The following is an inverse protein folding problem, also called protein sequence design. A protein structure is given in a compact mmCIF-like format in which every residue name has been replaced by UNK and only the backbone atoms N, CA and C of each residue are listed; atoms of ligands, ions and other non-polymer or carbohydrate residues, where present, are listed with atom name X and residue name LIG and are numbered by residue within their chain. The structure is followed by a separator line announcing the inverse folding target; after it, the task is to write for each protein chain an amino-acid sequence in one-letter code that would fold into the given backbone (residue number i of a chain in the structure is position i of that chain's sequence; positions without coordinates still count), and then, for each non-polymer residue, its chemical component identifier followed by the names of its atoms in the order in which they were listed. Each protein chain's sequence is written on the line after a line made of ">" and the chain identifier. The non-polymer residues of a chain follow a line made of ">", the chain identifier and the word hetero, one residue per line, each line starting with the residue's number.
data_IF_612556673451
#
_entry.id   IF_612556673451
#
_cell.length_a   1.000
_cell.length_b   1.000
_cell.length_c   1.000
_cell.angle_alpha   90.00
_cell.angle_beta   90.00
_cell.angle_gamma   90.00
#
_symmetry.space_group_name_H-M   'P 1'
#
loop_
_entity.id
_entity.type
_entity.pdbx_description
1 polymer ?
#
# COMPACT_ATOMS: atom_id res chain seq x y z
N UNK A 1 23.42 28.27 28.26
CA UNK A 1 23.66 27.74 26.22
C UNK A 1 21.91 27.91 26.14
N UNK A 2 21.57 28.95 25.29
CA UNK A 2 20.05 28.83 24.37
C UNK A 2 19.82 27.87 23.37
N UNK A 3 19.18 26.90 23.98
CA UNK A 3 18.87 25.96 23.38
C UNK A 3 18.04 26.83 21.86
N UNK A 4 18.66 26.41 20.72
CA UNK A 4 18.03 27.49 19.79
C UNK A 4 16.83 26.33 19.34
N UNK A 5 15.61 26.73 19.62
CA UNK A 5 14.46 26.24 18.98
C UNK A 5 14.46 25.85 17.53
N UNK A 6 14.16 24.26 17.32
CA UNK A 6 14.37 23.39 16.45
C UNK A 6 13.28 23.92 15.62
N UNK A 7 13.29 24.24 14.14
CA UNK A 7 12.25 24.21 13.53
C UNK A 7 11.48 23.01 12.88
N UNK A 8 10.39 23.61 12.68
CA UNK A 8 9.08 22.25 11.89
C UNK A 8 10.18 21.10 11.28
N UNK A 9 10.99 21.65 10.17
CA UNK A 9 11.49 20.27 9.44
C UNK A 9 12.58 20.21 10.16
N UNK A 10 13.67 20.31 11.29
CA UNK A 10 14.26 19.86 11.54
C UNK A 10 13.87 18.90 13.05
N UNK A 11 12.85 18.66 13.16
CA UNK A 11 12.06 18.06 14.13
C UNK A 11 11.39 16.79 13.37
N UNK A 12 11.13 17.07 12.22
CA UNK A 12 10.32 16.40 11.29
C UNK A 12 11.85 15.14 10.77
N UNK A 13 13.20 15.35 10.33
CA UNK A 13 14.14 15.67 10.39
C UNK A 13 14.73 14.39 10.90
N UNK A 14 14.65 14.92 12.44
CA UNK A 14 15.42 13.83 13.77
C UNK A 14 14.41 12.62 13.97
N UNK A 15 12.87 13.20 13.80
CA UNK A 15 12.16 12.18 14.03
C UNK A 15 12.55 10.99 12.66
N UNK A 16 12.81 11.30 11.57
CA UNK A 16 13.09 10.05 10.82
C UNK A 16 13.79 9.63 11.06
N UNK A 17 15.47 10.61 11.42
CA UNK A 17 16.56 9.65 11.80
C UNK A 17 16.43 8.74 12.57
N UNK A 18 15.75 9.22 13.96
CA UNK A 18 15.47 8.30 15.00
C UNK A 18 14.58 7.02 14.90
N UNK A 19 13.60 6.56 13.58
CA UNK A 19 12.95 5.85 13.21
C UNK A 19 14.01 5.10 12.48
N UNK A 20 15.19 5.07 12.22
CA UNK A 20 16.31 4.65 11.10
C UNK A 20 16.32 5.27 9.43
N UNK A 21 15.91 6.11 9.60
CA UNK A 21 16.43 7.39 8.33
C UNK A 21 15.00 6.84 7.24
N UNK A 22 13.65 6.68 7.91
CA UNK A 22 12.41 6.43 7.01
C UNK A 22 11.63 6.22 7.51
N UNK A 23 9.99 6.81 7.75
CA UNK A 23 8.83 6.72 8.12
C UNK A 23 7.99 6.73 6.87
N UNK A 24 6.71 5.99 7.64
CA UNK A 24 5.39 6.33 6.67
C UNK A 24 4.99 7.82 7.32
N UNK A 25 3.77 8.46 6.34
CA UNK A 25 3.14 9.48 6.77
C UNK A 25 2.96 9.26 8.13
N UNK A 26 1.60 8.72 8.67
CA UNK A 26 1.15 7.94 10.00
C UNK A 26 2.49 8.21 10.89
N UNK A 27 3.42 7.19 11.01
CA UNK A 27 4.25 7.16 11.71
C UNK A 27 4.94 8.38 12.21
N UNK A 28 5.24 9.58 11.37
CA UNK A 28 5.67 10.80 11.69
C UNK A 28 4.47 11.35 12.36
N UNK A 29 3.38 11.66 11.94
CA UNK A 29 2.14 12.12 12.30
C UNK A 29 1.97 11.95 13.62
N UNK A 30 2.30 10.46 14.11
CA UNK A 30 2.24 9.73 15.63
C UNK A 30 3.52 10.15 16.46
N UNK A 31 4.91 10.08 15.82
CA UNK A 31 5.55 10.46 16.60
C UNK A 31 6.07 11.97 16.93
N UNK A 32 6.07 12.90 15.82
CA UNK A 32 6.49 14.39 15.82
C UNK A 32 5.19 15.11 16.82
N UNK A 33 6.41 15.88 17.57
CA UNK A 33 6.33 16.29 18.83
C UNK A 33 5.29 17.98 17.87
N UNK A 34 4.00 18.22 18.45
CA UNK A 34 3.35 19.28 18.00
C UNK A 34 2.96 20.11 18.98
N UNK A 35 3.56 19.92 20.20
CA UNK A 35 3.10 20.82 21.05
C UNK A 35 3.74 22.35 20.97
N UNK A 36 4.78 22.11 20.27
CA UNK A 36 5.69 23.87 19.77
C UNK A 36 4.60 24.22 18.79
N UNK A 37 4.13 23.69 17.94
CA UNK A 37 3.94 24.77 16.86
C UNK A 37 2.69 24.95 16.94
N UNK A 38 2.76 26.43 16.04
CA UNK A 38 1.74 27.68 15.92
C UNK A 38 0.80 27.08 14.73
N UNK A 39 0.07 26.39 14.56
CA UNK A 39 -0.84 25.61 13.65
C UNK A 39 -2.07 24.80 13.85
N UNK A 40 -3.23 25.54 13.26
CA UNK A 40 -3.87 24.25 13.62
C UNK A 40 -4.04 22.91 12.88
N UNK A 41 -3.62 22.76 12.30
CA UNK A 41 -3.72 21.66 11.38
C UNK A 41 -1.93 20.95 11.20
N UNK A 42 -1.44 19.90 12.26
CA UNK A 42 0.22 20.10 12.42
C UNK A 42 0.51 18.90 11.00
N UNK A 43 -0.54 17.83 10.82
CA UNK A 43 -0.47 17.02 9.97
C UNK A 43 -0.13 17.76 8.15
N UNK A 44 -0.65 18.63 7.99
CA UNK A 44 -0.49 19.45 6.94
C UNK A 44 0.83 19.99 6.47
N UNK A 45 1.03 20.17 7.66
CA UNK A 45 2.41 21.01 7.82
C UNK A 45 3.35 19.82 8.10
N UNK A 46 3.61 18.92 8.81
CA UNK A 46 4.29 17.76 8.12
C UNK A 46 4.40 17.22 6.63
N UNK A 47 3.45 17.05 5.83
CA UNK A 47 3.00 16.45 4.77
C UNK A 47 4.02 17.35 3.97
N UNK A 48 3.61 19.26 3.73
CA UNK A 48 4.11 20.26 3.53
C UNK A 48 5.92 19.70 3.37
N UNK A 49 6.73 19.44 4.72
CA UNK A 49 7.50 19.08 4.89
C UNK A 49 8.26 18.36 4.30
N UNK A 50 7.39 17.17 3.84
CA UNK A 50 8.22 15.98 3.84
C UNK A 50 8.18 16.10 2.01
N UNK A 51 7.08 16.78 1.34
CA UNK A 51 7.00 16.74 0.14
C UNK A 51 8.18 18.39 -0.65
N UNK A 52 8.36 19.12 -0.09
CA UNK A 52 9.36 19.95 -0.45
C UNK A 52 10.71 20.47 0.19
N UNK A 53 11.07 19.45 1.48
CA UNK A 53 12.16 19.64 1.95
C UNK A 53 13.37 18.86 0.88
N UNK A 54 14.74 19.44 1.08
CA UNK A 54 15.99 19.21 0.25
C UNK A 54 16.25 18.02 0.65
N UNK A 55 15.89 17.55 2.04
CA UNK A 55 16.81 16.95 3.23
C UNK A 55 16.05 15.30 2.84
N UNK A 56 15.13 15.88 2.36
CA UNK A 56 14.03 14.12 2.16
C UNK A 56 13.41 13.68 1.03
N UNK A 57 13.56 12.60 0.73
CA UNK A 57 13.11 11.58 -0.46
C UNK A 57 11.96 10.99 -0.52
N UNK A 58 11.15 10.86 -1.46
CA UNK A 58 9.80 10.22 -1.10
C UNK A 58 10.26 8.54 -2.01
N UNK A 59 10.51 8.02 -1.20
CA UNK A 59 10.79 6.74 -1.65
C UNK A 59 9.61 6.04 -2.45
N UNK A 60 8.36 5.91 -1.88
CA UNK A 60 7.51 5.33 -2.50
C UNK A 60 5.95 6.41 -2.14
N UNK A 61 4.83 6.86 -2.56
CA UNK A 61 3.70 7.25 -2.09
C UNK A 61 3.61 6.84 -1.10
N UNK A 62 3.37 7.76 0.11
CA UNK A 62 2.96 7.35 1.69
C UNK A 62 4.45 7.12 2.40
N UNK A 63 5.62 6.89 1.80
CA UNK A 63 6.89 6.60 2.50
C UNK A 63 8.29 7.79 1.97
N UNK A 64 8.46 7.93 3.54
CA UNK A 64 9.42 9.22 3.02
C UNK A 64 10.71 8.66 3.77
N UNK A 65 12.01 9.00 3.53
CA UNK A 65 13.24 9.05 3.67
C UNK A 65 14.63 10.07 3.92
N UNK A 66 15.38 10.29 4.66
CA UNK A 66 15.80 11.33 4.76
C UNK A 66 17.31 11.06 3.52
N UNK A 67 17.35 12.20 2.73
CA UNK A 67 18.51 11.96 1.88
C UNK A 67 19.63 11.74 2.19
N UNK A 68 20.45 11.96 3.56
CA UNK A 68 21.57 11.68 3.70
C UNK A 68 21.51 9.93 4.32
N UNK A 69 21.02 9.47 4.39
CA UNK A 69 20.69 7.70 4.42
C UNK A 69 20.22 7.45 3.07
N UNK A 70 20.07 7.80 2.10
CA UNK A 70 19.72 7.11 1.31
C UNK A 70 20.20 5.83 0.61
N UNK A 71 21.57 5.56 0.48
CA UNK A 71 21.94 4.34 0.20
C UNK A 71 21.57 3.19 1.37
N UNK A 72 21.87 3.49 2.68
CA UNK A 72 21.35 2.57 3.48
C UNK A 72 19.79 1.81 3.58
N UNK A 73 19.14 3.06 3.24
CA UNK A 73 17.39 3.39 3.19
C UNK A 73 16.86 2.13 2.03
N UNK A 74 17.74 2.93 0.84
CA UNK A 74 17.60 1.76 -0.44
C UNK A 74 17.90 0.34 -0.11
N UNK A 75 19.36 -0.05 0.44
CA UNK A 75 19.79 -1.60 0.38
C UNK A 75 18.55 -2.00 1.61
N UNK A 76 18.12 -1.44 2.88
CA UNK A 76 17.62 -2.10 3.58
C UNK A 76 16.41 -2.26 3.09
N UNK A 77 15.42 -2.18 1.63
CA UNK A 77 14.31 -2.22 1.24
C UNK A 77 14.50 -3.51 0.05
N UNK A 78 16.12 -3.32 0.04
CA UNK A 78 16.66 -4.63 -0.75
C UNK A 78 16.43 -3.80 -2.14
N UNK A 79 16.15 -2.60 -2.40
CA UNK A 79 16.07 -1.56 -4.07
C UNK A 79 17.73 -1.29 -4.24
N UNK A 80 18.14 -1.66 -5.38
CA UNK A 80 19.11 -1.44 -6.38
C UNK A 80 18.60 -0.26 -7.32
N UNK A 81 19.86 0.80 -7.41
CA UNK A 81 20.37 1.47 -8.37
C UNK A 81 19.66 0.18 -10.09
N UNK A 82 18.81 0.97 -10.75
CA UNK A 82 18.63 0.47 -12.02
C UNK A 82 18.04 -1.20 -11.84
N UNK A 83 17.98 -1.92 -11.20
CA UNK A 83 17.71 -2.93 -11.17
C UNK A 83 15.76 -3.14 -10.88
N UNK A 84 15.08 -3.30 -11.82
CA UNK A 84 13.80 -3.49 -12.16
C UNK A 84 12.84 -4.23 -10.86
N UNK A 85 13.51 -5.86 -10.91
CA UNK A 85 13.12 -6.44 -10.19
C UNK A 85 13.08 -6.57 -8.62
N UNK A 86 14.22 -5.80 -8.90
CA UNK A 86 13.97 -4.87 -7.08
C UNK A 86 13.22 -4.65 -6.39
N UNK A 87 12.91 -3.48 -7.82
CA UNK A 87 11.89 -2.21 -7.65
C UNK A 87 10.70 -3.03 -7.84
N UNK A 88 10.42 -3.55 -8.41
CA UNK A 88 8.69 -4.10 -8.48
C UNK A 88 8.33 -5.18 -7.34
N UNK A 89 9.49 -6.05 -6.80
CA UNK A 89 9.17 -6.81 -5.92
C UNK A 89 8.96 -5.84 -4.63
N UNK A 90 9.65 -4.95 -4.24
CA UNK A 90 9.41 -3.79 -2.97
C UNK A 90 8.33 -3.55 -3.54
N UNK A 91 7.74 -2.90 -4.51
CA UNK A 91 6.16 -1.82 -5.14
C UNK A 91 5.31 -2.88 -4.91
N UNK A 92 5.29 -4.03 -5.27
CA UNK A 92 4.52 -5.24 -4.87
C UNK A 92 3.85 -5.95 -3.27
N UNK A 93 5.29 -5.80 -2.38
CA UNK A 93 5.07 -5.95 -1.06
C UNK A 93 4.53 -4.75 -0.43
N UNK A 94 5.23 -3.95 -1.11
CA UNK A 94 4.73 -2.76 -0.27
C UNK A 94 3.12 -2.19 -0.14
N UNK A 95 2.36 -2.53 -1.19
CA UNK A 95 1.05 -1.96 -1.65
C UNK A 95 0.12 -3.16 -1.25
N UNK A 96 0.83 -4.89 -1.40
CA UNK A 96 0.18 -5.27 -0.28
C UNK A 96 -0.37 -5.60 0.77
N UNK A 97 0.85 -4.80 1.55
CA UNK A 97 1.44 -4.45 2.74
C UNK A 97 0.22 -3.66 3.01
N UNK A 98 0.08 -2.30 2.31
CA UNK A 98 -1.32 -1.03 2.64
C UNK A 98 -2.47 -1.60 2.66
N UNK A 99 -3.04 -2.34 1.39
CA UNK A 99 -4.35 -3.03 1.41
C UNK A 99 -4.43 -4.32 2.33
N UNK A 100 -3.46 -4.88 2.87
CA UNK A 100 -3.76 -5.89 4.48
C UNK A 100 -3.77 -4.98 5.26
N UNK A 101 -3.13 -3.79 5.51
CA UNK A 101 -3.45 -2.89 6.56
C UNK A 101 -5.11 -2.11 6.44
N UNK A 102 -5.33 -1.44 4.94
CA UNK A 102 -6.35 -0.78 4.93
C UNK A 102 -8.00 -1.75 5.55
N UNK A 103 -7.37 -3.26 4.82
CA UNK A 103 -9.02 -4.32 5.12
C UNK A 103 -8.95 -4.22 6.55
N UNK A 104 -7.76 -4.22 7.50
CA UNK A 104 -7.96 -4.59 8.53
C UNK A 104 -8.77 -3.39 9.67
N UNK A 105 -8.14 -2.37 9.19
CA UNK A 105 -8.85 -0.88 9.01
C UNK A 105 -10.54 -1.26 9.33
N UNK A 106 -10.86 -1.63 8.07
CA UNK A 106 -12.06 -1.97 7.44
C UNK A 106 -13.20 -3.14 8.19
N UNK A 107 -12.56 -3.55 9.56
CA UNK A 107 -13.02 -5.32 9.50
C UNK A 107 -12.85 -6.37 8.98
N UNK A 108 -11.85 -6.45 7.94
CA UNK A 108 -12.32 -7.08 7.27
C UNK A 108 -10.95 -8.43 6.93
N UNK A 109 -11.21 -9.68 7.30
CA UNK A 109 -10.00 -10.33 7.21
C UNK A 109 -9.59 -10.53 5.87
N UNK A 110 -8.39 -10.41 6.41
CA UNK A 110 -7.20 -10.36 4.73
C UNK A 110 -6.31 -11.58 4.81
N UNK A 111 -6.12 -11.75 3.04
CA UNK A 111 -5.32 -12.70 2.90
C UNK A 111 -4.21 -12.24 1.63
N UNK A 112 -3.26 -12.93 1.66
CA UNK A 112 -2.28 -13.13 0.99
C UNK A 112 -1.94 -14.10 0.37
N UNK A 113 -1.18 -14.47 -0.74
CA UNK A 113 -0.69 -15.96 -1.29
C UNK A 113 0.29 -16.33 -0.78
N UNK A 114 0.57 -17.61 -0.28
CA UNK A 114 1.66 -18.27 0.61
C UNK A 114 2.43 -18.40 0.13
N UNK A 115 2.95 -17.73 -1.13
CA UNK A 115 4.35 -17.91 -1.95
C UNK A 115 5.08 -16.24 -1.53
N UNK A 116 3.99 -15.23 -1.37
CA UNK A 116 4.15 -13.90 -1.08
C UNK A 116 4.39 -13.59 0.60
N UNK A 117 4.30 -14.58 1.02
CA UNK A 117 4.37 -13.97 3.00
C UNK A 117 6.02 -14.00 3.36
N UNK A 118 6.94 -14.11 2.67
CA UNK A 118 7.91 -13.68 3.13
C UNK A 118 8.58 -12.19 2.56
N UNK A 119 7.62 -11.79 1.53
CA UNK A 119 8.04 -10.47 1.11
C UNK A 119 7.93 -9.67 1.94
N UNK A 120 8.80 -8.90 2.45
CA UNK A 120 8.99 -7.35 2.88
C UNK A 120 7.78 -6.17 2.71
N UNK A 121 6.89 -5.94 3.80
CA UNK A 121 6.45 -5.01 4.34
C UNK A 121 6.90 -3.61 5.29
N UNK A 122 7.59 -2.86 4.96
CA UNK A 122 8.62 -2.24 6.03
C UNK A 122 8.80 -2.95 7.30
N UNK A 123 9.90 -4.12 6.75
CA UNK A 123 10.83 -4.49 8.00
C UNK A 123 10.15 -5.29 8.27
N UNK A 124 9.01 -5.98 8.39
CA UNK A 124 7.94 -7.26 8.64
C UNK A 124 7.74 -8.01 7.57
N UNK A 125 7.56 -9.13 7.54
CA UNK A 125 7.28 -10.27 6.26
C UNK A 125 5.38 -10.07 6.44
N UNK A 126 5.05 -9.82 4.75
CA UNK A 126 3.66 -10.29 4.37
C UNK A 126 2.84 -11.27 5.45
N UNK A 127 3.44 -12.37 5.97
CA UNK A 127 3.14 -13.49 6.64
C UNK A 127 2.57 -12.49 7.90
N UNK A 128 3.12 -11.94 8.66
CA UNK A 128 2.97 -11.28 10.21
C UNK A 128 2.23 -10.16 10.14
N UNK A 129 1.70 -10.03 9.20
CA UNK A 129 0.84 -8.62 9.24
C UNK A 129 -0.10 -8.92 8.26
N UNK A 130 -0.64 -10.30 7.83
CA UNK A 130 -1.86 -10.37 7.35
C UNK A 130 -2.80 -11.38 7.68
N UNK A 131 -3.87 -11.13 8.26
CA UNK A 131 -4.40 -12.59 9.03
C UNK A 131 -4.57 -13.91 8.93
N UNK A 132 -4.48 -14.23 7.40
CA UNK A 132 -4.23 -15.60 6.86
C UNK A 132 -3.41 -15.94 5.77
N UNK A 133 -2.32 -16.58 5.07
CA UNK A 133 -1.84 -16.71 3.84
C UNK A 133 -2.61 -18.37 3.93
N UNK A 134 -3.47 -18.73 4.00
CA UNK A 134 -4.60 -19.97 3.67
C UNK A 134 -5.34 -19.28 3.50
N UNK A 135 -6.01 -19.48 2.00
CA UNK A 135 -7.27 -19.39 1.63
C UNK A 135 -8.61 -20.00 2.62
N UNK A 136 -9.63 -19.32 2.75
CA UNK A 136 -10.73 -20.16 3.46
C UNK A 136 -11.45 -21.05 2.40
N UNK A 137 -12.26 -22.03 2.52
CA UNK A 137 -12.96 -22.65 1.89
C UNK A 137 -14.66 -21.90 1.66
N UNK A 138 -14.50 -21.25 0.52
CA UNK A 138 -15.61 -20.86 0.12
C UNK A 138 -16.22 -20.76 -0.76
N UNK A 139 -15.92 -22.40 -2.23
CA UNK A 139 -16.06 -22.17 -3.00
C UNK A 139 -15.06 -23.39 -3.51
N UNK A 140 -16.02 -23.97 -4.62
CA UNK A 140 -15.14 -25.41 -5.44
C UNK A 140 -13.70 -25.24 -5.88
N UNK A 141 -12.84 -26.42 -5.59
CA UNK A 141 -11.42 -26.48 -5.72
C UNK A 141 -11.03 -25.53 -6.81
N UNK A 142 -11.38 -25.64 -8.10
CA UNK A 142 -11.53 -25.52 -9.37
C UNK A 142 -11.16 -23.65 -9.52
N UNK A 143 -12.16 -23.03 -8.61
CA UNK A 143 -12.04 -21.72 -7.85
C UNK A 143 -10.65 -20.71 -7.09
N UNK A 144 -11.29 -21.71 -6.45
CA UNK A 144 -10.10 -21.90 -4.86
C UNK A 144 -8.55 -21.72 -5.48
N UNK A 145 -8.45 -22.79 -6.85
CA UNK A 145 -7.06 -22.55 -7.15
C UNK A 145 -6.89 -21.21 -7.78
N UNK A 146 -7.73 -20.32 -8.81
CA UNK A 146 -7.53 -19.26 -8.85
C UNK A 146 -7.55 -18.24 -8.27
N UNK A 147 -8.36 -18.19 -7.15
CA UNK A 147 -8.63 -17.20 -6.03
C UNK A 147 -6.83 -17.49 -5.02
N UNK A 148 -6.40 -18.31 -4.68
CA UNK A 148 -4.99 -18.66 -4.33
C UNK A 148 -3.95 -17.57 -5.02
N UNK A 149 -4.12 -17.16 -6.36
CA UNK A 149 -3.15 -16.58 -6.89
C UNK A 149 -3.26 -15.01 -6.91
N UNK A 150 -4.08 -15.05 -6.19
CA UNK A 150 -4.44 -13.00 -6.15
C UNK A 150 -4.15 -12.33 -4.94
N UNK A 151 -3.37 -11.14 -5.35
CA UNK A 151 -2.50 -11.09 -4.76
C UNK A 151 -2.37 -9.83 -3.18
N UNK A 152 -4.21 -9.88 -2.86
CA UNK A 152 -5.07 -9.66 -1.59
C UNK A 152 -6.15 -9.75 -2.07
N UNK A 153 -6.85 -10.83 -0.92
CA UNK A 153 -8.37 -10.74 -0.81
C UNK A 153 -8.62 -10.28 0.19
N UNK A 154 -9.78 -9.81 0.71
CA UNK A 154 -10.67 -9.08 1.81
C UNK A 154 -11.94 -10.00 2.07
N UNK A 155 -11.62 -10.95 2.82
CA UNK A 155 -12.99 -11.11 3.84
C UNK A 155 -14.25 -10.62 4.38
N UNK A 156 -15.49 -10.74 4.27
CA UNK A 156 -16.01 -10.22 5.06
C UNK A 156 -16.68 -11.40 6.65
N UNK A 157 -17.14 -10.91 7.16
CA UNK A 157 -17.72 -11.47 9.17
C UNK A 157 -17.65 -12.74 8.83
N UNK A 158 -18.38 -13.64 7.07
CA UNK A 158 -19.15 -15.09 6.98
C UNK A 158 -17.77 -15.75 5.90
N UNK A 159 -16.72 -15.04 6.04
CA UNK A 159 -15.63 -15.66 5.31
C UNK A 159 -15.91 -15.96 3.69
N UNK A 160 -16.68 -15.00 3.52
CA UNK A 160 -17.05 -14.70 1.89
C UNK A 160 -16.10 -13.79 1.04
N UNK A 161 -15.51 -14.02 0.39
CA UNK A 161 -14.50 -12.87 -0.89
C UNK A 161 -15.47 -11.73 -0.76
N UNK A 162 -15.24 -10.52 -0.41
CA UNK A 162 -15.53 -8.82 -0.56
C UNK A 162 -15.17 -8.01 -1.80
N UNK A 163 -13.68 -8.67 -1.66
CA UNK A 163 -12.93 -7.22 -2.68
C UNK A 163 -11.55 -8.43 -2.69
N UNK A 164 -11.13 -8.28 -4.22
CA UNK A 164 -10.17 -8.92 -4.86
C UNK A 164 -9.59 -8.15 -5.50
N UNK A 165 -8.02 -7.40 -5.14
CA UNK A 165 -6.96 -6.74 -5.46
C UNK A 165 -5.93 -7.36 -6.37
N UNK A 166 -5.30 -6.71 -7.42
CA UNK A 166 -4.24 -7.12 -8.13
C UNK A 166 -3.10 -5.66 -8.17
N UNK A 167 -1.88 -6.12 -8.17
CA UNK A 167 -0.93 -5.29 -7.98
C UNK A 167 -0.28 -5.25 -9.37
N UNK A 168 -0.26 -4.32 -10.17
CA UNK A 168 0.34 -4.21 -11.34
C UNK A 168 1.10 -3.22 -11.34
N UNK A 169 2.61 -3.57 -11.28
CA UNK A 169 3.64 -2.16 -11.47
C UNK A 169 4.08 -2.88 -13.01
N UNK A 170 4.48 -4.07 -13.96
CA UNK A 170 4.93 -3.96 -14.48
C UNK A 170 4.38 -5.24 -15.67
N UNK A 171 3.87 -5.88 -15.37
CA UNK A 171 2.95 -7.49 -15.49
C UNK A 171 1.78 -6.80 -16.54
N UNK A 172 1.05 -8.09 -17.10
CA UNK A 172 0.37 -7.82 -18.38
C UNK A 172 -1.00 -7.72 -17.48
N UNK A 173 -1.76 -6.65 -17.45
CA UNK A 173 -2.74 -6.46 -16.59
C UNK A 173 -4.13 -7.28 -17.23
N UNK A 174 -3.74 -7.89 -18.32
CA UNK A 174 -4.71 -8.92 -18.95
C UNK A 174 -4.64 -10.19 -18.08
N UNK A 175 -3.87 -10.50 -17.54
CA UNK A 175 -3.34 -12.12 -16.91
C UNK A 175 -4.74 -11.30 -15.61
N UNK A 176 -4.59 -10.18 -14.93
CA UNK A 176 -4.91 -9.80 -13.73
C UNK A 176 -6.62 -10.00 -13.86
N UNK A 177 -7.12 -9.42 -15.00
CA UNK A 177 -8.25 -9.21 -15.75
C UNK A 177 -8.74 -10.93 -15.79
N UNK A 178 -8.00 -11.57 -16.50
CA UNK A 178 -8.44 -12.86 -16.36
C UNK A 178 -8.47 -13.83 -15.29
N UNK A 179 -8.40 -13.70 -14.30
CA UNK A 179 -8.39 -14.02 -13.06
C UNK A 179 -9.75 -13.44 -12.31
N UNK A 180 -10.04 -12.26 -12.27
CA UNK A 180 -11.12 -11.38 -12.17
C UNK A 180 -12.30 -12.10 -12.67
N UNK A 181 -11.99 -12.74 -14.29
CA UNK A 181 -12.96 -13.06 -15.19
C UNK A 181 -13.68 -14.45 -14.58
N UNK A 182 -12.47 -15.34 -14.08
CA UNK A 182 -12.78 -16.46 -13.81
C UNK A 182 -13.69 -16.38 -11.54
N UNK A 183 -13.61 -15.14 -11.25
CA UNK A 183 -13.86 -15.26 -9.87
C UNK A 183 -15.39 -14.20 -10.51
N UNK A 184 -16.05 -13.88 -10.87
CA UNK A 184 -16.71 -12.96 -11.33
C UNK A 184 -18.54 -13.51 -10.90
N UNK A 185 -18.13 -14.63 -10.32
CA UNK A 185 -19.51 -14.94 -9.58
C UNK A 185 -20.00 -14.59 -8.64
N UNK A 186 -18.98 -14.22 -7.40
CA UNK A 186 -19.00 -13.53 -6.78
C UNK A 186 -19.27 -12.53 -6.65
N UNK A 187 -20.36 -12.04 -5.12
CA UNK A 187 -20.96 -10.92 -4.98
C UNK A 187 -19.21 -9.70 -4.63
N UNK A 188 -18.36 -9.39 -5.21
CA UNK A 188 -17.61 -8.96 -5.03
C UNK A 188 -17.02 -7.65 -5.52
N UNK A 189 -15.92 -6.73 -5.28
CA UNK A 189 -15.34 -5.48 -6.04
C UNK A 189 -13.70 -6.05 -6.67
N UNK A 190 -13.66 -5.91 -7.65
CA UNK A 190 -12.36 -6.13 -8.42
C UNK A 190 -11.71 -4.85 -8.51
N UNK A 191 -10.41 -4.89 -8.38
CA UNK A 191 -9.69 -3.61 -8.48
C UNK A 191 -8.13 -4.08 -9.03
N UNK A 192 -7.90 -3.02 -10.08
CA UNK A 192 -6.25 -3.03 -10.35
C UNK A 192 -5.68 -1.97 -9.71
N UNK A 193 -4.29 -2.57 -9.08
CA UNK A 193 -3.65 -1.18 -8.30
C UNK A 193 -2.66 -0.77 -9.21
N UNK A 194 -2.15 0.47 -9.66
CA UNK A 194 -1.36 0.10 -10.61
C UNK A 194 -0.89 1.76 -10.59
N UNK A 195 0.19 2.14 -11.46
CA UNK A 195 0.76 3.70 -11.61
C UNK A 195 -0.30 4.04 -12.52
N UNK A 196 -0.73 5.58 -12.20
CA UNK A 196 -1.13 6.55 -13.24
C UNK A 196 -1.01 6.46 -14.61
N UNK A 197 -0.09 6.09 -14.95
CA UNK A 197 0.05 6.44 -16.46
C UNK A 197 -0.12 5.08 -16.77
N UNK A 198 -0.62 3.16 -16.33
CA UNK A 198 -1.23 2.66 -16.79
C UNK A 198 -2.82 2.38 -16.73
N UNK A 199 -3.14 3.51 -16.35
CA UNK A 199 -4.67 3.44 -17.23
C UNK A 199 -5.18 3.29 -18.07
N UNK A 200 -4.52 4.19 -19.35
CA UNK A 200 -5.05 4.05 -20.58
C UNK A 200 -4.93 2.44 -21.26
N UNK A 201 -3.39 1.67 -20.52
CA UNK A 201 -3.65 -0.02 -20.86
C UNK A 201 -4.84 -0.06 -20.03
N UNK A 202 -5.21 -0.30 -19.28
CA UNK A 202 -6.32 -0.68 -18.07
C UNK A 202 -7.43 -1.24 -18.97
N UNK A 203 -7.72 0.45 -19.58
CA UNK A 203 -9.12 1.19 -19.89
C UNK A 203 -9.13 -0.53 -21.07
N UNK A 204 -7.85 0.09 -22.38
CA UNK A 204 -8.14 -0.87 -23.43
C UNK A 204 -8.13 -2.00 -23.53
N UNK A 205 -7.62 -2.63 -22.47
CA UNK A 205 -7.79 -4.23 -21.98
C UNK A 205 -9.04 -4.68 -21.27
N UNK A 206 -9.55 -4.29 -20.59
CA UNK A 206 -11.29 -4.17 -20.16
C UNK A 206 -12.07 -4.18 -20.88
N UNK A 207 -11.69 -3.47 -21.82
CA UNK A 207 -12.71 -2.96 -23.37
C UNK A 207 -12.73 -4.45 -24.15
N UNK A 208 -11.62 -5.35 -24.16
CA UNK A 208 -11.93 -6.54 -24.80
C UNK A 208 -13.00 -7.43 -24.81
N UNK A 209 -13.75 -7.54 -25.73
CA UNK A 209 -15.38 -8.90 -25.48
C UNK A 209 -15.00 -9.99 -24.49
N UNK A 210 -14.45 -10.74 -24.05
CA UNK A 210 -14.30 -11.42 -23.29
C UNK A 210 -14.80 -10.90 -22.29
N UNK A 211 -14.00 -9.85 -21.28
CA UNK A 211 -14.26 -9.20 -20.00
C UNK A 211 -15.10 -8.07 -20.05
N UNK A 212 -15.88 -8.43 -20.76
CA UNK A 212 -17.32 -7.56 -20.87
C UNK A 212 -18.32 -7.95 -19.70
N UNK A 213 -18.33 -9.22 -19.26
CA UNK A 213 -19.56 -9.58 -18.22
C UNK A 213 -18.85 -8.62 -16.24
N UNK A 214 -17.24 -8.63 -16.31
CA UNK A 214 -16.98 -7.90 -15.32
C UNK A 214 -16.64 -6.53 -15.60
N UNK A 215 -16.51 -6.03 -16.90
CA UNK A 215 -16.27 -4.56 -16.87
C UNK A 215 -16.77 -3.24 -16.08
N UNK A 216 -18.08 -3.56 -15.68
CA UNK A 216 -18.69 -2.51 -14.53
C UNK A 216 -18.07 -2.63 -13.35
N UNK A 217 -17.67 -3.71 -12.64
CA UNK A 217 -17.15 -4.22 -11.71
C UNK A 217 -15.58 -4.19 -11.26
N UNK A 218 -14.83 -3.77 -12.57
CA UNK A 218 -13.83 -3.82 -12.18
C UNK A 218 -13.31 -2.35 -12.10
N UNK A 219 -12.70 -1.93 -10.77
CA UNK A 219 -12.09 -0.63 -10.93
C UNK A 219 -10.57 -0.43 -10.75
N UNK A 220 -9.72 0.62 -11.58
CA UNK A 220 -8.24 0.99 -11.57
C UNK A 220 -7.85 2.15 -10.49
N UNK A 221 -7.42 1.95 -9.85
CA UNK A 221 -7.04 2.54 -8.19
C UNK A 221 -5.27 2.61 -8.23
N UNK A 222 -5.08 3.78 -8.50
CA UNK A 222 -3.70 4.20 -8.63
C UNK A 222 -3.31 4.44 -6.90
N UNK A 223 -2.02 3.57 -7.00
CA UNK A 223 -0.90 3.88 -6.12
C UNK A 223 -1.43 5.51 -5.31
N UNK A 224 -0.98 6.13 -5.45
CA UNK A 224 -1.35 7.52 -4.32
C UNK A 224 -3.13 7.43 -3.93
N UNK A 225 -3.71 7.00 -4.94
CA UNK A 225 -5.26 6.80 -4.41
C UNK A 225 -5.68 5.75 -3.41
N UNK A 226 -4.21 4.62 -3.15
CA UNK A 226 -4.65 3.45 -2.01
C UNK A 226 -4.11 4.07 -1.09
N UNK A 227 -2.40 4.75 -1.15
CA UNK A 227 -1.95 5.66 -0.20
C UNK A 227 -3.36 6.35 0.95
N UNK A 228 -3.69 7.41 0.07
CA UNK A 228 -4.60 8.77 0.28
C UNK A 228 -6.37 7.98 0.79
N UNK A 229 -6.22 6.58 0.90
CA UNK A 229 -7.29 6.02 1.09
C UNK A 229 -6.90 5.14 2.67
N UNK A 230 -5.57 4.70 2.96
CA UNK A 230 -4.86 4.55 4.26
C UNK A 230 -4.89 5.42 4.66
N UNK A 231 -4.28 6.69 4.10
CA UNK A 231 -3.61 7.70 5.43
C UNK A 231 -5.25 8.34 6.43
N UNK A 232 -6.34 8.58 5.27
CA UNK A 232 -7.48 8.80 5.64
C UNK A 232 -8.13 8.16 6.75
N UNK A 233 -7.68 6.82 6.52
CA UNK A 233 -8.66 6.00 7.52
C UNK A 233 -7.28 5.74 8.77
N UNK A 234 -6.70 5.49 8.84
CA UNK A 234 -5.72 5.78 10.07
C UNK A 234 -5.90 7.24 10.44
N UNK A 235 -6.31 8.19 9.90
CA UNK A 235 -6.46 9.67 11.16
C UNK A 235 -8.15 9.69 11.83
N UNK A 236 -9.04 8.74 11.03
CA UNK A 236 -10.17 8.36 11.70
C UNK A 236 -10.17 7.68 13.15
N UNK A 237 -9.33 6.51 12.48
CA UNK A 237 -9.24 5.78 13.98
C UNK A 237 -8.08 6.68 14.91
N UNK A 238 -7.68 7.61 14.87
CA UNK A 238 -6.86 8.72 16.20
C UNK A 238 -7.70 9.30 16.30
N UNK A 239 -8.94 9.97 16.05
CA UNK A 239 -9.43 10.97 16.31
C UNK A 239 -10.76 10.02 17.33
N UNK A 240 -10.83 8.71 17.45
CA UNK A 240 -11.97 8.00 18.16
C UNK A 240 -12.26 8.30 19.69
N UNK A 241 -10.90 9.09 20.14
CA UNK A 241 -10.71 9.22 21.73
C UNK A 241 -10.85 10.72 21.78
#
# INVERSE_FOLDING_TARGET
>A
MTTKKKNQTDQVVEVLRNEGGYATFKRLNEVVDFSGWATKTPEASVRRIVQNSDKIFRVRPGLWALEEMREEVLKKFELKEDDKKSEERFTHGYYQGILVEIGKLRNRKTYVPAQDKNRLYLGRHLGDVTDTTKIPNFSYDFILRKAKTVDVIWFNERELPSDFYEIEHTTDIKNSLSKFYELQDFYAGFYIVADKCRKEEFEDKLHVSMFKPIEKRVKFLTYDRVVGVYESLQQVELNKW
#
